data_IF_248597639965
#
_entry.id   IF_248597639965
#
_cell.length_a   1.000
_cell.length_b   1.000
_cell.length_c   1.000
_cell.angle_alpha   90.00
_cell.angle_beta   90.00
_cell.angle_gamma   90.00
#
_symmetry.space_group_name_H-M   'P 1'
#
loop_
_entity.id
_entity.type
_entity.pdbx_description
1 polymer ?
#
# COMPACT_ATOMS: atom_id res chain seq x y z
N UNK A 1 37.37 -8.88 66.09
CA UNK A 1 36.75 -7.72 65.37
C UNK A 1 37.03 -8.01 63.79
N UNK A 2 35.86 -8.47 62.98
CA UNK A 2 35.07 -8.25 61.57
C UNK A 2 36.22 -8.65 60.78
N UNK A 3 35.76 -10.18 60.63
CA UNK A 3 36.06 -10.62 59.16
C UNK A 3 35.04 -9.86 58.52
N UNK A 4 35.22 -9.33 57.16
CA UNK A 4 34.63 -8.45 55.46
C UNK A 4 35.20 -9.28 54.94
N UNK A 5 34.00 -10.41 54.32
CA UNK A 5 34.03 -11.10 53.03
C UNK A 5 33.46 -9.85 52.45
N UNK A 6 33.80 -9.41 51.55
CA UNK A 6 33.37 -8.45 49.94
C UNK A 6 33.02 -9.68 48.77
N UNK A 7 31.97 -10.15 48.82
CA UNK A 7 31.45 -10.96 47.73
C UNK A 7 31.12 -9.93 46.63
N UNK A 8 31.61 -9.53 45.91
CA UNK A 8 31.09 -8.39 44.56
C UNK A 8 30.78 -9.12 43.70
N UNK A 9 29.06 -9.13 43.74
CA UNK A 9 28.29 -10.13 42.99
C UNK A 9 27.82 -8.79 41.32
N UNK A 10 28.77 -8.97 40.65
CA UNK A 10 28.78 -8.53 39.00
C UNK A 10 27.44 -9.02 38.31
N UNK A 11 26.38 -8.29 39.21
CA UNK A 11 25.34 -8.95 38.15
C UNK A 11 24.98 -8.36 36.51
N UNK A 12 26.02 -9.72 35.72
CA UNK A 12 25.39 -9.79 33.94
C UNK A 12 24.29 -9.50 34.10
N UNK A 13 23.16 -8.54 33.59
CA UNK A 13 21.91 -8.35 33.27
C UNK A 13 22.07 -8.66 31.76
N UNK A 14 21.76 -9.78 31.38
CA UNK A 14 21.59 -10.02 29.97
C UNK A 14 20.32 -9.79 29.35
N UNK A 15 19.95 -8.40 28.57
CA UNK A 15 19.32 -7.87 28.08
C UNK A 15 19.09 -8.91 26.90
N UNK A 16 18.23 -10.32 27.01
CA UNK A 16 17.47 -11.03 26.02
C UNK A 16 16.50 -10.10 24.71
N UNK A 17 17.21 -9.36 23.98
CA UNK A 17 15.96 -9.06 23.37
C UNK A 17 15.96 -9.98 21.95
N UNK A 18 14.62 -10.46 22.77
CA UNK A 18 13.99 -11.52 22.11
C UNK A 18 13.51 -10.85 20.22
N UNK A 19 13.67 -11.27 19.39
CA UNK A 19 13.00 -10.79 18.24
C UNK A 19 11.83 -10.76 18.35
N UNK A 20 11.58 -9.34 18.07
CA UNK A 20 9.94 -9.28 17.94
C UNK A 20 9.01 -10.34 16.67
N UNK A 21 8.10 -10.75 17.12
CA UNK A 21 8.01 -11.61 15.96
C UNK A 21 6.94 -10.38 14.93
N UNK A 22 7.92 -10.21 13.82
CA UNK A 22 6.96 -9.45 12.75
C UNK A 22 5.70 -10.30 12.33
N UNK A 23 4.49 -9.80 13.05
CA UNK A 23 3.47 -10.29 12.79
C UNK A 23 3.89 -10.77 11.08
N UNK A 24 3.03 -12.11 10.81
CA UNK A 24 3.28 -12.00 9.13
C UNK A 24 2.18 -11.29 8.35
N UNK A 25 2.56 -10.36 7.34
CA UNK A 25 1.73 -9.68 6.69
C UNK A 25 1.15 -10.55 5.61
N UNK A 26 -0.33 -10.54 5.52
CA UNK A 26 -0.91 -10.92 3.97
C UNK A 26 -0.45 -10.91 2.96
N UNK A 27 0.51 -10.97 1.88
CA UNK A 27 0.18 -10.24 0.67
C UNK A 27 -0.26 -11.63 -0.35
N UNK A 28 -1.46 -11.23 -1.24
CA UNK A 28 -1.53 -12.40 -1.99
C UNK A 28 -0.26 -12.40 -3.58
N UNK A 29 0.65 -13.39 -3.83
CA UNK A 29 1.50 -13.81 -4.47
C UNK A 29 1.42 -13.23 -5.79
N UNK A 30 -0.20 -13.08 -6.71
CA UNK A 30 -0.33 -12.05 -7.82
C UNK A 30 -0.15 -10.55 -7.64
N UNK A 31 -0.46 -10.28 -6.34
CA UNK A 31 -0.46 -8.86 -6.30
C UNK A 31 1.26 -8.25 -5.50
N UNK A 32 2.28 -8.93 -5.54
CA UNK A 32 4.02 -9.14 -5.18
C UNK A 32 4.47 -7.69 -6.46
N UNK A 33 4.26 -8.25 -7.73
CA UNK A 33 5.19 -7.67 -8.41
C UNK A 33 4.02 -6.21 -8.76
N UNK A 34 3.09 -5.82 -8.00
CA UNK A 34 2.36 -4.57 -8.35
C UNK A 34 2.99 -3.65 -7.31
N UNK A 35 3.12 -4.36 -6.02
CA UNK A 35 3.57 -3.78 -5.01
C UNK A 35 5.01 -3.37 -4.73
N UNK A 36 5.44 -4.21 -5.40
CA UNK A 36 7.62 -3.58 -5.52
C UNK A 36 7.32 -2.92 -7.11
N UNK A 37 6.61 -2.76 -7.75
CA UNK A 37 6.45 -1.51 -9.08
C UNK A 37 6.01 -0.75 -8.43
N UNK A 38 5.12 -0.65 -7.10
CA UNK A 38 4.21 0.53 -6.54
C UNK A 38 5.85 1.38 -5.60
N UNK A 39 6.57 0.06 -4.80
CA UNK A 39 7.56 0.84 -3.90
C UNK A 39 9.17 1.22 -4.78
N UNK A 40 9.32 0.95 -5.77
CA UNK A 40 10.23 1.15 -6.99
C UNK A 40 9.43 2.66 -7.50
N UNK A 41 8.42 3.01 -8.00
CA UNK A 41 8.16 4.18 -8.56
C UNK A 41 7.89 5.34 -7.16
N UNK A 42 7.22 5.06 -6.24
CA UNK A 42 7.38 5.71 -4.45
C UNK A 42 8.86 6.09 -4.71
N UNK A 43 10.16 5.62 -4.58
CA UNK A 43 11.47 5.41 -4.42
C UNK A 43 12.12 6.63 -5.24
N UNK A 44 11.53 6.43 -6.83
CA UNK A 44 11.26 7.50 -7.63
C UNK A 44 11.64 8.80 -7.66
N UNK A 45 10.35 9.16 -6.58
CA UNK A 45 9.30 10.06 -5.93
C UNK A 45 9.86 10.39 -4.50
N UNK A 46 10.42 9.94 -3.95
CA UNK A 46 11.23 10.30 -2.39
C UNK A 46 10.41 9.95 -1.04
N UNK A 47 9.96 9.22 -2.19
CA UNK A 47 8.58 7.93 -0.43
C UNK A 47 9.69 6.63 -0.41
N UNK A 48 8.97 6.15 0.73
CA UNK A 48 9.86 5.05 1.02
C UNK A 48 8.84 4.04 1.51
N UNK A 49 8.31 3.09 0.36
CA UNK A 49 7.40 2.14 0.63
C UNK A 49 7.52 0.33 1.10
N UNK A 50 7.31 0.12 2.00
CA UNK A 50 8.01 -1.69 2.66
C UNK A 50 6.13 -1.85 3.08
N UNK A 51 6.05 -2.52 2.37
CA UNK A 51 4.03 -3.49 2.95
C UNK A 51 4.43 -4.03 4.04
N UNK A 52 5.50 -4.34 4.83
CA UNK A 52 5.67 -5.14 5.50
C UNK A 52 5.70 -4.28 6.36
N UNK A 53 6.86 -2.92 6.44
CA UNK A 53 7.25 -2.17 7.81
C UNK A 53 6.37 -1.15 7.77
N UNK A 54 5.02 -0.95 6.85
CA UNK A 54 3.98 0.05 6.89
C UNK A 54 2.48 -0.12 6.73
N UNK A 55 3.04 -1.97 7.14
CA UNK A 55 1.55 -2.94 7.78
C UNK A 55 0.52 -2.76 6.66
N UNK A 56 0.76 -2.80 5.05
CA UNK A 56 -0.49 -3.01 4.67
C UNK A 56 -0.07 -4.17 3.41
N UNK A 57 -1.63 -5.22 3.89
CA UNK A 57 -1.70 -6.16 3.60
C UNK A 57 -2.83 -6.16 2.07
N UNK A 58 -2.63 -7.34 1.48
CA UNK A 58 -3.12 -7.62 -0.03
C UNK A 58 -3.76 -8.53 -0.55
N UNK A 59 -5.32 -8.80 -0.78
CA UNK A 59 -5.85 -9.69 -0.81
C UNK A 59 -6.68 -9.46 -2.20
N UNK A 60 -7.21 -10.59 -3.30
CA UNK A 60 -8.24 -10.54 -4.67
C UNK A 60 -8.84 -11.39 -3.71
N UNK A 61 -9.90 -10.77 -4.21
CA UNK A 61 -11.37 -11.37 -3.85
C UNK A 61 -12.70 -11.25 -4.00
N UNK A 62 -13.52 -11.27 -3.17
CA UNK A 62 -15.40 -10.85 -3.44
C UNK A 62 -15.31 -9.23 -2.79
N UNK A 63 -15.90 -8.08 -3.11
CA UNK A 63 -16.18 -7.34 -2.46
C UNK A 63 -17.66 -7.25 -2.40
N UNK A 64 -18.33 -6.60 -1.16
CA UNK A 64 -19.60 -6.55 -0.64
C UNK A 64 -20.57 -5.90 -2.02
N UNK A 65 -19.88 -5.21 -3.01
CA UNK A 65 -20.51 -4.58 -4.07
C UNK A 65 -20.04 -4.86 -5.62
N UNK A 66 -20.53 -5.48 -6.38
CA UNK A 66 -20.03 -5.73 -7.60
C UNK A 66 -19.35 -4.21 -8.49
N UNK A 67 -20.05 -3.13 -8.34
CA UNK A 67 -19.36 -2.38 -9.14
C UNK A 67 -17.92 -1.16 -8.36
N UNK A 68 -17.30 -2.22 -7.24
CA UNK A 68 -16.56 -1.90 -6.66
C UNK A 68 -15.10 -2.52 -7.11
N UNK A 69 -14.18 -2.13 -7.50
CA UNK A 69 -13.42 -2.82 -8.49
C UNK A 69 -12.04 -3.07 -7.40
N UNK A 70 -11.92 -2.00 -6.46
CA UNK A 70 -10.69 -2.24 -5.32
C UNK A 70 -11.57 -1.38 -4.31
N UNK A 71 -10.64 -2.24 -2.81
CA UNK A 71 -10.97 -1.11 -1.59
C UNK A 71 -10.13 -0.92 -0.68
N UNK A 72 -9.75 -0.01 0.02
CA UNK A 72 -8.96 0.01 0.95
C UNK A 72 -9.40 -0.11 2.16
N UNK A 73 -9.14 -0.81 3.18
CA UNK A 73 -9.92 -0.89 4.55
C UNK A 73 -8.85 -0.79 5.26
N UNK A 74 -9.00 0.57 6.42
CA UNK A 74 -8.23 1.42 7.69
C UNK A 74 -9.18 0.60 8.47
N UNK A 75 -7.99 -0.18 9.60
CA UNK A 75 -8.27 -0.74 10.83
C UNK A 75 -7.05 -0.09 11.79
N UNK A 76 -7.53 0.40 13.04
CA UNK A 76 -6.51 1.20 14.29
C UNK A 76 -6.02 0.26 14.65
N UNK A 77 -6.04 -1.18 14.70
CA UNK A 77 -5.74 -2.49 15.23
C UNK A 77 -4.87 -3.43 14.36
N UNK A 78 -5.76 -3.47 13.24
CA UNK A 78 -4.98 -4.07 12.40
C UNK A 78 -4.46 -3.90 11.01
N UNK A 79 -3.58 -4.13 10.71
CA UNK A 79 -2.61 -3.80 9.16
C UNK A 79 -3.53 -3.37 8.19
N UNK A 80 -3.66 -2.13 7.49
CA UNK A 80 -4.66 -1.36 6.52
C UNK A 80 -4.43 -2.68 4.92
N UNK A 81 -5.53 -2.95 4.81
CA UNK A 81 -5.80 -3.94 3.85
C UNK A 81 -6.28 -3.20 2.31
N UNK A 82 -5.77 -3.58 1.38
CA UNK A 82 -6.05 -3.54 -0.33
C UNK A 82 -6.58 -4.88 -0.31
N UNK A 83 -7.94 -4.61 -1.03
CA UNK A 83 -8.78 -5.72 -1.44
C UNK A 83 -9.12 -4.96 -2.76
N UNK A 84 -8.27 -6.31 -3.57
CA UNK A 84 -8.97 -6.21 -5.45
C UNK A 84 -9.70 -7.37 -5.76
N UNK A 85 -11.20 -6.63 -6.35
CA UNK A 85 -11.84 -7.90 -6.94
C UNK A 85 -11.68 -8.97 -7.82
N UNK A 86 -11.55 -9.92 -7.38
CA UNK A 86 -11.24 -11.33 -8.30
C UNK A 86 -11.91 -11.15 -9.70
N UNK A 87 -13.11 -11.13 -9.44
CA UNK A 87 -13.67 -10.69 -11.34
C UNK A 87 -12.90 -9.66 -12.02
N UNK A 88 -12.49 -8.48 -11.56
CA UNK A 88 -11.76 -7.35 -12.11
C UNK A 88 -10.74 -8.03 -12.15
N UNK A 89 -9.92 -8.62 -11.65
CA UNK A 89 -8.69 -9.01 -11.62
C UNK A 89 -8.29 -9.88 -12.82
N UNK A 90 -9.19 -11.49 -12.83
CA UNK A 90 -9.12 -11.93 -13.92
C UNK A 90 -9.31 -11.65 -15.38
N UNK A 91 -10.06 -10.53 -15.13
CA UNK A 91 -10.54 -10.16 -16.77
C UNK A 91 -9.61 -8.67 -17.35
N UNK A 92 -8.92 -8.16 -16.18
CA UNK A 92 -8.32 -6.90 -16.72
C UNK A 92 -6.55 -6.92 -16.81
N UNK A 93 -6.64 -6.12 -17.81
CA UNK A 93 -5.03 -6.05 -19.01
C UNK A 93 -4.19 -5.81 -17.41
N UNK A 94 -2.46 -5.62 -18.43
CA UNK A 94 -1.60 -5.15 -16.86
C UNK A 94 -1.61 -3.71 -16.75
N UNK A 95 -1.92 -2.93 -17.27
CA UNK A 95 -2.13 -1.35 -17.36
C UNK A 95 -3.45 -1.23 -16.08
N UNK A 96 -4.61 -1.96 -16.21
CA UNK A 96 -5.81 -1.94 -15.47
C UNK A 96 -5.42 -2.42 -14.23
N UNK A 97 -4.64 -3.41 -13.80
CA UNK A 97 -4.14 -4.03 -12.64
C UNK A 97 -3.54 -3.01 -12.19
N UNK A 98 -2.00 -2.39 -12.56
CA UNK A 98 -1.54 -1.70 -12.31
C UNK A 98 -2.23 -0.23 -11.67
N UNK A 99 -3.08 0.34 -12.04
CA UNK A 99 -4.04 1.66 -11.71
C UNK A 99 -4.79 1.37 -10.66
N UNK A 100 -5.84 -0.11 -10.86
CA UNK A 100 -6.31 -0.52 -9.66
C UNK A 100 -5.38 -0.68 -8.03
N UNK A 101 -4.40 -1.16 -8.34
CA UNK A 101 -3.46 -1.23 -7.58
C UNK A 101 -3.08 0.05 -6.78
N UNK A 102 -2.57 0.79 -7.32
CA UNK A 102 -2.07 1.87 -7.17
C UNK A 102 -2.49 2.75 -6.98
N UNK A 103 -3.96 2.91 -7.16
CA UNK A 103 -4.89 3.43 -6.60
C UNK A 103 -5.18 3.36 -5.16
N UNK A 104 -5.39 1.72 -4.84
CA UNK A 104 -5.79 1.80 -3.37
C UNK A 104 -4.61 2.12 -2.70
N UNK A 105 -3.14 1.77 -3.34
CA UNK A 105 -1.91 2.36 -2.16
C UNK A 105 -2.14 4.05 -2.21
N UNK A 106 -2.78 4.41 -2.92
CA UNK A 106 -2.86 5.78 -2.64
C UNK A 106 -3.66 6.20 -1.43
N UNK A 107 -4.57 5.35 -1.60
CA UNK A 107 -5.79 5.18 0.07
C UNK A 107 -4.53 4.74 1.22
N UNK A 108 -4.43 3.62 1.17
CA UNK A 108 -3.89 3.01 2.67
C UNK A 108 -2.82 3.43 2.79
N UNK A 109 -1.42 3.75 1.78
CA UNK A 109 -0.33 4.10 2.19
C UNK A 109 -0.11 5.32 2.08
N UNK A 110 -0.58 6.34 0.83
CA UNK A 110 -0.33 7.70 0.67
C UNK A 110 -1.60 8.79 1.33
N UNK A 111 -2.75 8.15 1.89
CA UNK A 111 -3.44 8.48 2.56
C UNK A 111 -4.41 9.55 1.60
N UNK A 112 -4.85 9.53 0.22
CA UNK A 112 -4.84 10.02 -0.16
C UNK A 112 -6.40 9.64 -0.49
N UNK A 113 -7.38 11.16 -1.02
CA UNK A 113 -8.55 10.88 -1.25
C UNK A 113 -9.03 11.33 -2.42
N UNK A 114 -10.31 10.67 -3.37
CA UNK A 114 -10.50 11.07 -4.62
C UNK A 114 -10.65 12.41 -5.23
N UNK A 115 -9.76 12.50 -6.35
CA UNK A 115 -10.09 13.51 -6.64
C UNK A 115 -10.60 13.19 -8.53
N UNK A 116 -11.76 13.73 -8.91
CA UNK A 116 -12.48 13.55 -10.23
C UNK A 116 -12.12 15.10 -11.08
N UNK A 117 -11.09 16.02 -10.81
CA UNK A 117 -10.57 16.83 -11.30
C UNK A 117 -10.51 16.38 -13.15
N UNK A 118 -10.68 17.10 -13.98
CA UNK A 118 -10.60 17.08 -15.84
C UNK A 118 -10.00 17.85 -16.14
N UNK A 119 -9.14 17.88 -17.24
CA UNK A 119 -8.69 18.43 -18.27
C UNK A 119 -9.20 19.21 -19.20
N UNK A 120 -9.44 19.96 -20.25
CA UNK A 120 -9.60 20.15 -21.29
C UNK A 120 -10.50 19.68 -22.17
N UNK A 121 -10.33 18.48 -22.37
CA UNK A 121 -10.84 17.29 -23.12
C UNK A 121 -11.68 16.32 -22.72
N UNK A 122 -11.88 16.27 -20.96
CA UNK A 122 -12.26 15.73 -20.11
C UNK A 122 -12.53 14.79 -19.45
N UNK A 123 -10.64 14.25 -19.86
CA UNK A 123 -10.10 13.26 -19.32
C UNK A 123 -9.53 13.26 -17.62
N UNK A 124 -9.72 12.62 -16.92
CA UNK A 124 -9.06 12.13 -15.75
C UNK A 124 -7.98 12.72 -15.28
N UNK A 125 -7.72 13.93 -14.72
CA UNK A 125 -6.02 14.40 -13.92
C UNK A 125 -5.50 13.28 -13.28
N UNK A 126 -6.11 12.71 -12.08
CA UNK A 126 -5.49 12.30 -11.24
C UNK A 126 -5.88 10.70 -11.11
N UNK A 127 -5.28 9.55 -11.07
CA UNK A 127 -5.05 8.20 -10.67
C UNK A 127 -6.12 7.80 -9.84
N UNK A 128 -6.69 9.21 -8.69
CA UNK A 128 -7.42 8.67 -7.64
C UNK A 128 -8.49 9.22 -8.22
N UNK A 129 -9.46 9.09 -9.13
CA UNK A 129 -10.29 9.59 -9.38
C UNK A 129 -11.14 8.36 -8.89
N UNK A 130 -11.85 8.71 -8.90
CA UNK A 130 -13.46 7.97 -7.94
C UNK A 130 -14.31 6.79 -9.05
N UNK A 131 -13.57 6.54 -10.32
CA UNK A 131 -14.62 5.68 -11.00
C UNK A 131 -15.59 6.34 -11.55
N UNK A 132 -16.04 7.17 -11.05
CA UNK A 132 -17.56 7.98 -11.55
C UNK A 132 -17.32 8.24 -12.83
N UNK A 133 -18.62 8.24 -13.17
CA UNK A 133 -18.87 8.97 -14.86
C UNK A 133 -18.60 10.19 -15.18
N UNK A 134 -17.92 11.21 -13.76
CA UNK A 134 -17.19 11.86 -14.16
C UNK A 134 -16.42 12.34 -14.96
N UNK A 135 -15.30 11.73 -15.31
CA UNK A 135 -14.42 11.54 -16.13
C UNK A 135 -13.78 10.29 -16.68
N UNK A 136 -12.75 10.50 -17.53
CA UNK A 136 -12.23 8.89 -18.40
C UNK A 136 -11.20 8.94 -18.00
N UNK A 137 -10.99 7.67 -17.22
CA UNK A 137 -9.14 7.45 -16.91
C UNK A 137 -8.78 7.04 -18.12
N UNK A 138 -7.46 7.54 -18.55
CA UNK A 138 -6.36 7.12 -19.65
C UNK A 138 -5.26 6.45 -18.85
N UNK A 139 -5.29 5.81 -18.34
CA UNK A 139 -3.86 5.47 -17.46
C UNK A 139 -3.05 4.16 -18.60
N UNK A 140 -2.20 4.35 -19.26
CA UNK A 140 -1.31 3.42 -20.01
C UNK A 140 -0.04 3.82 -20.06
N UNK A 141 0.36 3.17 -21.19
CA UNK A 141 1.88 3.09 -21.31
C UNK A 141 2.25 4.67 -21.95
N UNK A 142 1.23 5.49 -22.82
CA UNK A 142 1.49 6.79 -22.92
C UNK A 142 1.50 7.73 -21.68
N UNK A 143 1.34 8.08 -20.59
CA UNK A 143 0.71 8.81 -19.39
C UNK A 143 0.94 7.96 -18.57
N UNK A 144 1.60 6.65 -18.16
CA UNK A 144 1.80 6.22 -16.94
C UNK A 144 2.01 7.47 -16.18
N UNK A 145 3.51 7.88 -16.50
CA UNK A 145 4.73 8.37 -15.36
C UNK A 145 4.09 9.71 -14.98
N UNK A 146 3.12 10.66 -15.97
CA UNK A 146 2.74 11.63 -15.82
C UNK A 146 1.45 11.32 -13.90
N UNK A 147 0.52 10.41 -14.49
CA UNK A 147 -0.29 10.01 -13.48
C UNK A 147 0.42 9.36 -12.19
N UNK A 148 1.64 9.09 -12.32
CA UNK A 148 2.39 8.68 -11.12
C UNK A 148 3.06 9.73 -10.34
N UNK A 149 3.44 10.66 -11.34
CA UNK A 149 4.14 11.97 -11.17
C UNK A 149 3.04 12.55 -9.75
N UNK A 150 1.40 12.54 -10.36
CA UNK A 150 0.35 13.15 -9.67
C UNK A 150 0.50 12.55 -8.74
N UNK A 151 0.32 11.02 -8.32
CA UNK A 151 0.06 10.26 -6.91
C UNK A 151 0.45 10.76 -6.03
N UNK A 152 1.69 10.87 -6.21
CA UNK A 152 2.93 10.87 -5.24
C UNK A 152 3.18 12.94 -4.61
N UNK A 153 3.03 13.88 -5.58
CA UNK A 153 3.35 14.99 -5.10
C UNK A 153 2.21 16.14 -5.16
N UNK A 154 0.81 15.24 -4.81
CA UNK A 154 -0.43 15.78 -4.18
C UNK A 154 -0.35 16.43 -2.55
#
# INVERSE_FOLDING_TARGET
>A
MKHLFYLLILGMTVVSCLPEETEAINLNEELIPHFEAFSEEAEKRGYSFDWKEDRVEGFIGDLSDEKILGQCIHDNLDPNSVIISETFWNNSGFYDKEFIVFHELGHCFLNRNHNDDTDETGMCTSIMNSGSQACRANYGADNRDEYLDELFTL
#
